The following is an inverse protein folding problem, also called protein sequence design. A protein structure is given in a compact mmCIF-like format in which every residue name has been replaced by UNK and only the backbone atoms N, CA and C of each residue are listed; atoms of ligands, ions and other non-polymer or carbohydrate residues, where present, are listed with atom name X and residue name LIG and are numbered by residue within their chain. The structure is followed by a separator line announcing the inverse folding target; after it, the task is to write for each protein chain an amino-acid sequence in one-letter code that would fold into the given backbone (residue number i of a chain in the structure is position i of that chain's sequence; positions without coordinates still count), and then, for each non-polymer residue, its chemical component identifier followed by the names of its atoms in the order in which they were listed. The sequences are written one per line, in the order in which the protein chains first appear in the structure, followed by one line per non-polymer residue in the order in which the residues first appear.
data_IF_562026186372
#
_entry.id   IF_562026186372
#
_cell.length_a   1.000
_cell.length_b   1.000
_cell.length_c   1.000
_cell.angle_alpha   90.00
_cell.angle_beta   90.00
_cell.angle_gamma   90.00
#
_symmetry.space_group_name_H-M   'P 1'
#
loop_
_entity.id
_entity.type
_entity.pdbx_description
1 polymer ?
#
# COMPACT_ATOMS: atom_id res chain seq x y z
N UNK A 1 2.26 2.70 11.64
CA UNK A 1 3.37 1.46 11.11
C UNK A 1 3.02 1.41 9.96
N UNK A 2 3.62 1.12 8.67
CA UNK A 2 3.72 0.93 7.68
C UNK A 2 4.29 -0.18 6.40
N UNK A 3 3.14 -1.46 6.62
CA UNK A 3 3.30 -2.50 5.72
C UNK A 3 3.47 -2.97 4.45
N UNK A 4 4.22 -2.26 3.90
CA UNK A 4 4.55 -2.26 2.41
C UNK A 4 3.72 -3.46 1.67
N UNK A 5 3.71 -4.37 2.46
CA UNK A 5 2.98 -5.63 1.74
C UNK A 5 1.37 -5.78 1.94
N UNK A 6 1.12 -5.58 2.81
CA UNK A 6 -0.53 -5.53 3.35
C UNK A 6 -1.05 -4.08 3.15
N UNK A 7 -0.12 -2.74 2.76
CA UNK A 7 -0.99 -1.36 2.83
C UNK A 7 -1.52 -1.37 1.47
N UNK A 8 -3.12 -0.28 1.74
CA UNK A 8 -3.26 0.14 0.11
C UNK A 8 -3.30 1.44 -0.28
N UNK A 9 -3.31 1.61 -0.87
CA UNK A 9 -3.16 2.96 -1.99
C UNK A 9 -3.58 3.93 -1.43
N UNK A 10 -4.54 4.15 -0.92
CA UNK A 10 -5.08 4.85 0.51
C UNK A 10 -3.81 5.76 1.76
N UNK A 11 -3.85 4.51 2.24
CA UNK A 11 -2.50 4.55 2.98
C UNK A 11 -1.24 5.31 3.16
N UNK A 12 -1.37 5.14 1.62
CA UNK A 12 0.25 6.57 1.24
C UNK A 12 -0.03 8.06 1.53
N UNK A 13 -1.74 7.93 1.32
CA UNK A 13 -1.49 9.41 1.52
C UNK A 13 -1.58 10.38 2.89
N UNK A 14 -1.80 9.63 3.87
CA UNK A 14 -1.10 9.95 5.04
C UNK A 14 0.50 10.38 5.64
N UNK A 15 1.64 9.58 4.36
CA UNK A 15 2.82 9.80 4.04
C UNK A 15 3.42 10.73 3.31
N UNK A 16 3.09 12.14 3.86
CA UNK A 16 3.81 13.16 2.87
C UNK A 16 5.40 12.88 2.18
N UNK A 17 5.02 12.93 0.85
CA UNK A 17 6.03 12.74 -0.30
C UNK A 17 5.70 10.96 -0.80
N UNK A 18 5.04 9.89 0.00
CA UNK A 18 5.16 8.58 -1.03
C UNK A 18 3.99 8.41 -1.72
N UNK A 19 2.73 9.10 -1.63
CA UNK A 19 2.03 9.40 -2.86
C UNK A 19 1.95 10.93 -3.66
N UNK A 20 2.11 10.10 -5.35
CA UNK A 20 1.71 8.76 -5.75
C UNK A 20 2.75 8.22 -6.13
N UNK A 21 3.79 8.81 -6.43
CA UNK A 21 4.72 7.86 -7.17
C UNK A 21 4.86 6.57 -6.25
N UNK A 22 5.89 6.75 -5.16
CA UNK A 22 7.03 5.47 -4.30
C UNK A 22 5.81 4.47 -4.38
N UNK A 23 4.71 5.00 -3.55
CA UNK A 23 3.37 4.09 -3.01
C UNK A 23 3.07 2.82 -3.97
N UNK A 24 3.11 3.68 -5.29
CA UNK A 24 2.13 2.71 -6.29
C UNK A 24 3.54 1.73 -7.08
N UNK A 25 4.48 2.36 -6.56
CA UNK A 25 5.78 1.36 -7.13
C UNK A 25 5.92 0.32 -5.90
N UNK A 26 5.84 0.45 -4.99
CA UNK A 26 5.93 -0.29 -3.71
C UNK A 26 4.66 -1.38 -3.68
N UNK A 27 3.91 -0.83 -4.21
CA UNK A 27 2.51 -1.85 -4.34
C UNK A 27 2.33 -2.82 -5.24
N UNK A 28 3.35 -2.19 -6.52
CA UNK A 28 3.46 -3.32 -8.22
C UNK A 28 4.34 -4.30 -7.50
N UNK A 29 5.33 -3.97 -6.84
CA UNK A 29 6.48 -4.91 -6.48
C UNK A 29 6.12 -5.72 -5.39
N UNK A 30 5.22 -5.20 -4.50
CA UNK A 30 4.72 -6.31 -3.72
C UNK A 30 4.32 -7.90 -4.23
N UNK A 31 4.42 -8.76 -3.46
CA UNK A 31 5.17 -8.62 -1.60
C UNK A 31 7.20 -8.71 -2.20
N UNK A 32 7.90 -8.04 -0.45
CA UNK A 32 8.95 -7.93 -0.46
C UNK A 32 9.18 -8.53 0.88
N UNK A 33 10.56 -9.53 0.91
CA UNK A 33 10.82 -10.55 1.51
C UNK A 33 11.95 -9.70 3.20
N UNK A 34 12.26 -8.07 2.68
CA UNK A 34 13.08 -7.59 3.30
C UNK A 34 13.02 -6.28 3.11
N UNK A 35 13.08 -5.03 4.28
CA UNK A 35 13.50 -3.81 4.11
C UNK A 35 14.40 -3.34 2.88
N UNK A 36 15.52 -4.53 2.80
CA UNK A 36 16.44 -4.27 1.65
C UNK A 36 15.23 -4.26 -0.21
N UNK A 37 14.69 -5.34 -0.04
CA UNK A 37 14.07 -5.04 -1.46
C UNK A 37 13.44 -4.38 -1.61
N UNK A 38 12.44 -3.55 -0.48
CA UNK A 38 11.70 -2.40 -0.69
C UNK A 38 12.51 -1.28 -1.05
N UNK A 39 13.99 -0.92 -0.51
CA UNK A 39 14.54 0.38 -0.91
C UNK A 39 14.94 -0.05 -2.37
N UNK A 40 15.36 -1.45 -2.85
CA UNK A 40 15.87 -1.96 -4.66
C UNK A 40 14.91 -1.70 -5.21
N UNK A 41 13.73 -1.77 -4.80
CA UNK A 41 12.30 -1.33 -5.91
C UNK A 41 11.97 0.05 -5.89
N UNK A 42 12.94 0.77 -5.55
CA UNK A 42 12.88 2.07 -6.21
C UNK A 42 13.78 2.83 -7.06
N UNK A 43 13.70 3.42 -7.83
CA UNK A 43 14.57 3.84 -9.06
C UNK A 43 15.43 5.03 -9.11
N UNK A 44 15.13 6.09 -7.79
CA UNK A 44 16.21 7.02 -7.86
C UNK A 44 16.46 7.15 -6.36
N UNK A 45 18.00 7.69 -6.03
CA UNK A 45 17.83 8.16 -4.96
C UNK A 45 17.20 8.85 -3.37
N UNK A 46 16.44 10.09 -4.66
CA UNK A 46 15.69 10.63 -4.00
C UNK A 46 14.25 10.03 -3.47
N UNK A 47 13.73 9.28 -3.69
CA UNK A 47 12.62 8.10 -3.53
C UNK A 47 12.97 7.70 -2.72
N UNK A 48 14.68 7.03 -2.54
CA UNK A 48 14.86 5.90 -1.19
C UNK A 48 14.73 7.14 -0.01
N UNK A 49 15.55 8.15 -0.22
CA UNK A 49 15.40 9.25 0.83
C UNK A 49 14.08 9.61 1.24
N UNK A 50 13.35 10.11 0.60
CA UNK A 50 11.67 10.16 0.49
C UNK A 50 11.35 8.94 1.88
N UNK A 51 11.35 7.30 1.15
CA UNK A 51 11.12 6.37 2.11
C UNK A 51 11.39 6.35 3.75
N UNK A 52 13.00 6.99 3.54
CA UNK A 52 13.86 6.87 4.62
C UNK A 52 13.38 7.50 5.55
N UNK A 53 12.40 8.60 5.40
CA UNK A 53 12.12 9.42 6.64
C UNK A 53 10.96 8.63 7.33
N UNK A 54 10.33 7.60 6.80
CA UNK A 54 9.62 6.75 7.53
C UNK A 54 10.04 5.06 7.83
N UNK A 55 11.56 5.11 7.86
CA UNK A 55 11.62 3.73 8.01
C UNK A 55 12.12 3.55 9.66
N UNK A 56 11.72 4.17 10.70
CA UNK A 56 11.01 3.88 11.77
C UNK A 56 9.77 3.12 12.01
N UNK A 57 9.13 3.89 10.96
CA UNK A 57 7.34 2.65 11.11
C UNK A 57 7.21 1.58 9.91
N UNK A 58 8.30 1.66 8.86
CA UNK A 58 8.55 0.56 7.65
C UNK A 58 8.52 -0.32 8.59
N UNK A 59 7.42 -1.61 7.84
CA UNK A 59 7.28 -2.78 8.50
C UNK A 59 7.09 -4.18 6.94
N UNK A 60 7.94 -4.98 7.19
CA UNK A 60 7.38 -6.01 6.24
C UNK A 60 7.14 -6.67 6.88
N UNK A 61 5.97 -7.65 6.32
CA UNK A 61 5.50 -8.56 6.97
C UNK A 61 4.99 -9.46 5.92
N UNK A 62 4.93 -10.52 6.52
CA UNK A 62 4.39 -11.71 4.87
C UNK A 62 2.61 -11.38 4.66
N UNK A 63 2.54 -11.69 3.05
CA UNK A 63 1.11 -10.99 2.51
C UNK A 63 0.25 -11.72 3.54
N UNK A 64 -1.01 -11.07 3.37
CA UNK A 64 -1.95 -11.63 4.27
C UNK A 64 -3.37 -12.15 3.52
N UNK A 65 -3.27 -12.99 3.00
CA UNK A 65 -4.65 -13.89 2.17
C UNK A 65 -6.09 -13.06 2.28
N UNK A 66 -6.44 -12.55 3.79
CA UNK A 66 -7.76 -11.57 3.68
C UNK A 66 -7.59 -10.42 3.37
N UNK A 67 -6.63 -9.92 3.52
CA UNK A 67 -6.61 -8.35 2.55
C UNK A 67 -5.93 -8.37 1.41
N UNK A 68 -5.50 -9.71 0.96
CA UNK A 68 -5.78 -9.71 -0.81
C UNK A 68 -7.00 -9.85 -1.55
N UNK A 69 -7.89 -10.85 -0.80
CA UNK A 69 -9.51 -10.49 -1.82
C UNK A 69 -9.86 -9.63 -1.67
N UNK A 70 -9.48 -8.47 -0.73
CA UNK A 70 -10.24 -7.34 -1.20
C UNK A 70 -9.65 -6.47 -2.44
N UNK A 71 -7.90 -6.43 -1.86
CA UNK A 71 -6.90 -5.43 -2.73
C UNK A 71 -7.31 -5.75 -4.49
N UNK A 72 -7.40 -7.43 -4.78
CA UNK A 72 -7.73 -7.32 -6.30
C UNK A 72 -8.75 -6.99 -7.21
N UNK A 73 -10.04 -6.75 -6.13
CA UNK A 73 -11.18 -6.53 -6.75
C UNK A 73 -10.74 -4.55 -7.06
N UNK A 74 -10.01 -3.88 -6.39
CA UNK A 74 -9.88 -2.73 -6.66
C UNK A 74 -9.22 -2.28 -8.34
N UNK A 75 -8.49 -2.82 -8.61
CA UNK A 75 -7.50 -2.74 -9.87
C UNK A 75 -8.23 -3.34 -11.53
N UNK A 76 -9.36 -4.11 -10.27
CA UNK A 76 -10.04 -4.38 -11.73
C UNK A 76 -11.55 -3.35 -12.56
N UNK A 77 -11.71 -1.99 -11.98
CA UNK A 77 -12.50 -1.48 -12.50
C UNK A 77 -12.26 -0.14 -12.52
N UNK A 78 -10.80 0.64 -12.46
CA UNK A 78 -10.19 1.56 -12.99
C UNK A 78 -9.78 1.70 -14.33
N UNK A 79 -10.41 0.48 -15.24
CA UNK A 79 -10.10 0.39 -16.50
C UNK A 79 -10.95 0.32 -17.96
N UNK A 80 -12.72 0.77 -16.82
CA UNK A 80 -13.47 0.86 -17.90
C UNK A 80 -14.85 2.33 -17.18
N UNK A 81 -14.79 2.88 -17.77
CA UNK A 81 -16.07 4.05 -17.39
C UNK A 81 -17.07 3.31 -16.67
N UNK A 82 -17.54 3.26 -15.68
CA UNK A 82 -19.06 3.25 -15.06
C UNK A 82 -18.70 3.64 -13.56
N UNK A 83 -19.58 4.30 -12.78
CA UNK A 83 -19.52 5.40 -11.51
C UNK A 83 -19.81 4.07 -10.60
N UNK A 84 -18.37 4.21 -9.67
CA UNK A 84 -18.00 3.35 -8.85
C UNK A 84 -17.46 3.97 -7.62
N UNK A 85 -18.61 5.29 -7.17
CA UNK A 85 -17.83 5.84 -6.40
C UNK A 85 -18.28 5.27 -5.11
N UNK A 86 -19.33 4.15 -5.42
CA UNK A 86 -20.14 3.45 -4.05
C UNK A 86 -19.75 1.87 -3.39
N UNK A 87 -19.01 1.64 -4.77
CA UNK A 87 -18.17 -0.11 -4.15
C UNK A 87 -16.96 0.05 -3.61
N UNK A 88 -16.49 1.28 -4.13
CA UNK A 88 -14.43 1.39 -3.88
C UNK A 88 -14.67 1.83 -2.09
N UNK A 89 -15.69 2.69 -1.61
CA UNK A 89 -15.62 2.95 0.09
C UNK A 89 -15.91 2.27 0.76
N UNK A 90 -16.86 1.02 0.40
CA UNK A 90 -17.30 0.26 1.52
C UNK A 90 -15.79 -0.83 1.87
N UNK A 91 -15.41 -1.12 0.62
CA UNK A 91 -14.05 -2.33 0.50
C UNK A 91 -12.82 -1.43 1.15
N UNK A 92 -12.75 -0.06 0.95
CA UNK A 92 -11.52 0.69 1.40
C UNK A 92 -11.71 0.88 3.08
N UNK A 93 -13.46 0.85 3.83
CA UNK A 93 -13.38 0.54 4.62
C UNK A 93 -12.96 -0.41 5.25
N UNK A 94 -13.63 -1.69 5.08
CA UNK A 94 -13.46 -3.16 5.38
C UNK A 94 -11.81 -3.26 5.39
N UNK A 95 -11.10 -2.87 4.29
CA UNK A 95 -9.93 -2.75 4.43
C UNK A 95 -9.11 -1.98 5.77
N UNK A 96 -9.44 -1.10 5.66
CA UNK A 96 -9.24 -0.17 6.88
C UNK A 96 -8.88 -0.96 8.26
N UNK A 97 -10.29 -0.87 8.31
CA UNK A 97 -11.14 -1.57 9.50
C UNK A 97 -9.96 -3.17 10.08
N UNK A 98 -9.74 -4.23 8.84
CA UNK A 98 -9.15 -4.88 8.82
C UNK A 98 -7.33 -4.85 9.63
N UNK A 99 -7.43 -3.60 8.92
CA UNK A 99 -5.56 -3.23 9.69
C UNK A 99 -5.87 -1.99 10.62
N UNK A 100 -7.23 -1.90 11.24
CA UNK A 100 -7.26 -1.18 12.44
C UNK A 100 -6.95 -2.17 13.86
N UNK A 101 -8.09 -3.12 13.67
CA UNK A 101 -7.87 -4.17 14.62
C UNK A 101 -6.59 -4.97 14.70
N UNK A 102 -5.77 -5.03 13.71
CA UNK A 102 -4.26 -5.34 13.60
C UNK A 102 -3.57 -4.60 14.10
N UNK A 103 -3.85 -3.34 14.39
CA UNK A 103 -2.47 -2.48 14.68
C UNK A 103 -2.84 -2.13 16.55
N UNK A 104 -3.87 -2.45 16.89
CA UNK A 104 -3.83 -2.93 18.69
C UNK A 104 -2.88 -4.42 19.12
#
# INVERSE_FOLDING_TARGET
RLDVNNVVAVDFTVFPGLYPTIGSKLMSKAPFESKKAVYAALDSDTEREQLKVYDSILIVRPRDPDLMQYKNAVFYFRGKGGDTKRGDTFRDEEIVRLQRERRQ
#
